data_IF_263051650271
#
_entry.id   IF_263051650271
#
_cell.length_a   1.000
_cell.length_b   1.000
_cell.length_c   1.000
_cell.angle_alpha   90.00
_cell.angle_beta   90.00
_cell.angle_gamma   90.00
#
_symmetry.space_group_name_H-M   'P 1'
#
loop_
_entity.id
_entity.type
_entity.pdbx_description
1 polymer ?
#
# COMPACT_ATOMS: atom_id res chain seq x y z
N UNK A 1 4.57 13.28 -3.47
CA UNK A 1 4.56 15.21 -3.01
C UNK A 1 5.81 15.85 -2.51
N UNK A 2 6.43 15.40 -2.15
CA UNK A 2 7.33 15.68 -1.31
C UNK A 2 8.99 15.67 -1.82
N UNK A 3 9.36 14.69 -2.67
CA UNK A 3 10.62 14.50 -3.41
C UNK A 3 11.42 15.71 -4.00
N UNK A 4 10.30 16.40 -4.51
CA UNK A 4 11.17 17.57 -5.04
C UNK A 4 11.82 18.90 -4.09
N UNK A 5 11.74 18.23 -3.13
CA UNK A 5 12.71 19.39 -1.88
C UNK A 5 14.15 19.06 -1.68
N UNK A 6 13.90 17.51 -1.89
CA UNK A 6 15.07 16.99 -1.35
C UNK A 6 16.11 16.56 -2.60
N UNK A 7 16.26 16.63 -4.22
CA UNK A 7 16.66 15.94 -4.65
C UNK A 7 17.84 15.00 -5.43
N UNK A 8 18.05 14.27 -6.47
CA UNK A 8 18.95 13.56 -6.74
C UNK A 8 17.87 11.81 -6.36
N UNK A 9 16.84 11.90 -6.27
CA UNK A 9 15.97 10.93 -5.75
C UNK A 9 15.30 10.19 -6.79
N UNK A 10 15.02 8.85 -6.73
CA UNK A 10 14.52 8.08 -8.23
C UNK A 10 13.26 8.30 -8.02
N UNK A 11 12.39 7.70 -6.57
CA UNK A 11 11.08 7.22 -6.58
C UNK A 11 11.16 7.04 -4.56
N UNK A 12 12.12 6.79 -4.13
CA UNK A 12 12.30 7.07 -1.87
C UNK A 12 13.69 7.30 -2.00
N UNK A 13 13.72 8.50 -1.04
CA UNK A 13 15.12 8.52 -0.90
C UNK A 13 16.22 8.23 -0.48
N UNK A 14 15.93 6.85 -0.46
CA UNK A 14 17.09 5.68 -0.72
C UNK A 14 17.61 5.36 -2.14
N UNK A 15 16.70 5.60 -3.06
CA UNK A 15 17.76 5.38 -4.23
C UNK A 15 18.16 6.70 -4.65
N UNK A 16 19.60 6.97 -4.47
CA UNK A 16 20.51 7.97 -4.83
C UNK A 16 20.60 8.13 -6.23
N UNK A 17 20.61 9.07 -7.12
CA UNK A 17 21.26 8.91 -8.32
C UNK A 17 21.15 10.31 -8.97
N UNK A 18 22.37 10.57 -9.69
CA UNK A 18 23.04 12.07 -9.88
C UNK A 18 22.53 12.73 -10.50
N UNK A 19 21.09 12.50 -11.42
CA UNK A 19 20.75 12.83 -12.63
C UNK A 19 19.72 13.71 -12.65
N UNK A 20 19.68 14.65 -12.07
CA UNK A 20 18.69 16.02 -11.68
C UNK A 20 17.18 15.76 -12.93
N UNK A 21 17.28 14.77 -13.84
CA UNK A 21 16.01 14.48 -14.99
C UNK A 21 15.40 13.88 -14.46
N UNK A 22 15.52 12.65 -13.42
CA UNK A 22 14.67 11.94 -12.60
C UNK A 22 13.43 12.53 -11.81
N UNK A 23 13.88 13.65 -10.99
CA UNK A 23 13.10 14.60 -10.64
C UNK A 23 12.06 15.11 -11.46
N UNK A 24 12.64 15.90 -12.65
CA UNK A 24 11.25 16.59 -13.85
C UNK A 24 10.83 15.51 -14.17
N UNK A 25 11.37 14.30 -14.77
CA UNK A 25 10.30 13.30 -15.12
C UNK A 25 8.94 13.26 -14.06
N UNK A 26 9.82 12.65 -12.54
CA UNK A 26 8.64 12.97 -11.45
C UNK A 26 7.56 13.78 -11.31
N UNK A 27 8.15 15.55 -11.99
CA UNK A 27 7.24 16.50 -11.62
C UNK A 27 6.27 16.34 -13.30
N UNK A 28 6.93 16.17 -14.13
CA UNK A 28 6.45 15.41 -15.45
C UNK A 28 4.62 14.47 -14.80
N UNK A 29 5.28 13.38 -14.32
CA UNK A 29 4.26 12.66 -14.05
C UNK A 29 3.22 12.87 -12.81
N UNK A 30 3.63 13.90 -12.10
CA UNK A 30 2.96 14.27 -11.40
C UNK A 30 1.55 15.59 -12.21
N UNK A 31 2.42 16.20 -12.89
CA UNK A 31 1.69 17.15 -13.99
C UNK A 31 0.50 16.36 -14.91
N UNK A 32 1.06 15.27 -15.35
CA UNK A 32 0.17 14.14 -15.52
C UNK A 32 -1.01 13.45 -15.09
N UNK A 33 -0.60 13.38 -13.68
CA UNK A 33 -2.36 13.31 -13.32
C UNK A 33 -3.41 14.07 -13.13
N UNK A 34 -2.95 15.06 -13.25
CA UNK A 34 -3.69 16.07 -12.98
C UNK A 34 -5.05 16.57 -14.07
N UNK A 35 -4.58 15.72 -15.34
CA UNK A 35 -5.72 15.35 -16.18
C UNK A 35 -5.59 13.85 -16.47
N UNK A 36 -7.56 13.12 -16.78
CA UNK A 36 -8.22 12.48 -16.65
C UNK A 36 -7.54 11.76 -18.17
N UNK A 37 -7.33 12.34 -18.87
CA UNK A 37 -6.88 11.94 -20.46
C UNK A 37 -5.45 11.53 -20.35
N UNK A 38 -4.65 12.33 -19.31
CA UNK A 38 -3.38 11.98 -19.02
C UNK A 38 -2.89 11.36 -18.18
N UNK A 39 -3.79 10.55 -17.63
CA UNK A 39 -3.57 9.52 -16.53
C UNK A 39 -2.88 8.07 -16.69
N UNK A 40 -3.60 7.28 -18.42
CA UNK A 40 -2.88 6.48 -18.82
C UNK A 40 -1.13 6.49 -18.85
N UNK A 41 -0.68 7.87 -19.35
CA UNK A 41 0.19 8.00 -19.48
C UNK A 41 1.34 8.67 -18.46
N UNK A 42 0.83 9.14 -17.88
CA UNK A 42 1.39 8.61 -16.08
C UNK A 42 1.76 7.10 -15.55
N UNK A 43 0.75 6.75 -16.02
CA UNK A 43 0.35 4.80 -14.93
C UNK A 43 1.93 4.21 -16.27
N UNK A 44 2.28 4.96 -17.41
CA UNK A 44 2.90 4.10 -18.40
C UNK A 44 4.27 5.22 -17.91
N UNK A 45 4.46 6.02 -17.25
CA UNK A 45 5.50 6.97 -16.90
C UNK A 45 6.26 6.19 -15.70
N UNK A 46 5.24 5.71 -15.00
CA UNK A 46 5.45 5.05 -13.78
C UNK A 46 5.95 3.93 -13.73
N UNK A 47 5.69 2.82 -14.64
CA UNK A 47 6.46 1.69 -15.12
C UNK A 47 7.89 2.16 -16.08
N UNK A 48 7.52 3.09 -16.61
CA UNK A 48 8.90 3.36 -17.57
C UNK A 48 10.13 3.43 -16.68
N UNK A 49 9.64 4.44 -15.22
CA UNK A 49 10.67 4.86 -14.35
C UNK A 49 11.07 3.32 -13.40
N UNK A 50 10.55 2.64 -13.65
CA UNK A 50 10.70 1.06 -12.34
C UNK A 50 11.73 0.35 -13.80
N UNK A 51 11.53 0.38 -15.09
CA UNK A 51 12.34 -0.14 -15.87
C UNK A 51 13.84 0.50 -16.50
N UNK A 52 13.77 1.63 -16.12
CA UNK A 52 14.62 2.47 -16.18
C UNK A 52 15.75 1.78 -15.04
N UNK A 53 15.11 2.21 -13.79
CA UNK A 53 15.75 1.83 -12.43
C UNK A 53 16.66 0.57 -12.36
N UNK A 54 15.68 -0.49 -13.19
CA UNK A 54 15.85 -2.32 -13.18
C UNK A 54 17.51 -2.48 -14.09
N UNK A 55 18.04 -0.72 -14.40
CA UNK A 55 19.13 -1.17 -14.72
C UNK A 55 20.41 -0.54 -13.54
N UNK A 56 19.88 -0.01 -12.91
CA UNK A 56 20.82 0.47 -11.47
C UNK A 56 20.53 -0.32 -10.54
N UNK A 57 19.57 -0.86 -10.23
CA UNK A 57 19.46 -1.71 -9.01
C UNK A 57 18.75 -3.44 -8.82
N UNK A 58 19.42 -4.06 -8.16
CA UNK A 58 18.61 -5.41 -8.29
C UNK A 58 17.41 -5.68 -8.60
N UNK A 59 17.12 -6.92 -9.34
CA UNK A 59 15.45 -6.96 -9.40
C UNK A 59 14.72 -7.53 -8.10
N UNK A 60 15.69 -7.89 -7.08
CA UNK A 60 14.72 -8.21 -6.00
C UNK A 60 14.54 -7.13 -5.17
N UNK A 61 15.43 -6.13 -5.03
CA UNK A 61 14.97 -4.83 -4.47
C UNK A 61 14.32 -3.91 -4.83
N UNK A 62 13.44 -3.99 -5.92
CA UNK A 62 12.97 -3.34 -7.20
C UNK A 62 11.07 -4.12 -7.05
N UNK A 63 11.44 -5.02 -6.51
CA UNK A 63 10.11 -5.87 -6.54
C UNK A 63 8.73 -5.10 -6.04
N UNK A 64 9.08 -5.04 -4.64
CA UNK A 64 8.05 -3.70 -3.89
C UNK A 64 7.75 -2.55 -4.67
N UNK A 65 8.95 -1.77 -5.07
CA UNK A 65 8.31 -0.62 -5.92
C UNK A 65 7.50 -1.02 -7.27
N UNK A 66 7.96 -2.39 -7.89
CA UNK A 66 7.08 -3.15 -8.67
C UNK A 66 5.92 -3.03 -8.23
N UNK A 67 5.40 -3.57 -7.59
CA UNK A 67 4.22 -4.15 -7.28
C UNK A 67 3.37 -2.49 -6.46
N UNK A 68 3.37 -1.46 -5.77
CA UNK A 68 3.13 -0.41 -5.78
C UNK A 68 2.97 0.37 -7.01
N UNK A 69 4.08 0.79 -7.74
CA UNK A 69 4.15 1.29 -9.12
C UNK A 69 2.86 0.54 -10.13
N UNK A 70 2.73 -0.68 -10.07
CA UNK A 70 1.84 -1.29 -10.97
C UNK A 70 0.46 -1.12 -10.55
N UNK A 71 0.37 -1.55 -8.92
CA UNK A 71 -0.61 -1.11 -8.29
C UNK A 71 -1.65 0.31 -8.23
N UNK A 72 -0.48 1.24 -8.17
CA UNK A 72 -0.69 2.77 -8.90
C UNK A 72 -1.27 3.34 -10.07
N UNK A 73 -0.61 2.37 -11.22
CA UNK A 73 -0.61 2.52 -12.84
C UNK A 73 -1.78 2.15 -13.10
N UNK A 74 -1.90 0.65 -12.10
CA UNK A 74 -3.52 0.03 -12.70
C UNK A 74 -4.90 0.99 -11.70
N UNK A 75 -4.61 1.64 -10.95
CA UNK A 75 -5.75 2.63 -10.43
C UNK A 75 -5.87 3.95 -11.16
N UNK A 76 -4.59 4.75 -11.86
CA UNK A 76 -5.00 5.79 -12.87
C UNK A 76 -5.62 5.20 -14.02
N UNK A 77 -4.83 4.00 -14.63
CA UNK A 77 -5.78 3.67 -15.95
C UNK A 77 -7.11 3.69 -15.91
N UNK A 78 -7.42 2.42 -14.33
CA UNK A 78 -8.99 2.61 -14.38
C UNK A 78 -9.62 4.10 -13.87
N UNK A 79 -8.96 4.69 -13.42
CA UNK A 79 -9.61 5.88 -12.81
C UNK A 79 -9.96 6.88 -13.63
N UNK A 80 -9.00 6.89 -15.27
CA UNK A 80 -9.24 7.36 -16.24
C UNK A 80 -10.65 7.67 -17.56
N UNK A 81 -10.91 6.34 -17.02
CA UNK A 81 -12.38 5.67 -17.99
C UNK A 81 -13.55 5.45 -16.86
N UNK A 82 -14.49 6.95 -16.24
CA UNK A 82 -15.28 6.70 -14.97
C UNK A 82 -16.52 5.78 -15.73
N UNK A 83 -16.98 5.75 -16.94
CA UNK A 83 -18.14 4.89 -17.36
C UNK A 83 -17.40 3.39 -17.62
N UNK A 84 -16.51 3.07 -17.30
CA UNK A 84 -16.02 1.85 -17.49
C UNK A 84 -16.52 0.83 -16.00
N UNK A 85 -16.77 -0.62 -16.52
CA UNK A 85 -16.69 -1.79 -15.10
C UNK A 85 -15.83 -1.98 -14.57
N UNK A 86 -14.70 -1.48 -14.64
CA UNK A 86 -13.32 -1.64 -14.36
C UNK A 86 -13.00 -0.48 -13.30
N UNK A 87 -14.10 0.79 -13.28
CA UNK A 87 -13.79 2.00 -12.81
C UNK A 87 -14.28 1.49 -10.66
N UNK A 88 -15.01 0.49 -10.81
CA UNK A 88 -15.01 -0.06 -9.46
C UNK A 88 -13.82 -0.88 -8.55
N UNK A 89 -13.06 -1.25 -9.50
CA UNK A 89 -12.05 -1.90 -9.08
C UNK A 89 -10.90 -1.30 -8.53
N UNK A 90 -10.84 0.29 -9.06
CA UNK A 90 -9.81 0.61 -8.63
C UNK A 90 -9.39 0.85 -7.67
N UNK A 91 -9.91 0.19 -6.26
CA UNK A 91 -9.31 0.64 -4.73
C UNK A 91 -8.51 -0.93 -4.59
N UNK A 92 -9.34 -2.14 -5.29
CA UNK A 92 -8.97 -3.18 -5.00
C UNK A 92 -7.64 -3.35 -5.70
N UNK A 93 -7.37 -3.00 -7.16
CA UNK A 93 -5.80 -2.85 -7.46
C UNK A 93 -4.78 -1.86 -6.84
N UNK A 94 -4.81 -1.21 -5.95
CA UNK A 94 -4.40 -0.37 -5.15
C UNK A 94 -3.86 -1.13 -4.16
N UNK A 95 -5.28 -1.72 -3.64
CA UNK A 95 -5.00 -1.92 -2.64
C UNK A 95 -3.91 -3.61 -2.44
N UNK A 96 -4.54 -4.08 -3.47
CA UNK A 96 -3.18 -5.79 -4.31
C UNK A 96 -1.90 -5.05 -3.95
N UNK A 97 -1.55 -4.06 -4.81
CA UNK A 97 -0.35 -3.43 -5.05
C UNK A 97 0.43 -3.23 -3.80
N UNK A 98 -0.47 -2.13 -2.50
CA UNK A 98 0.42 -2.11 -1.79
C UNK A 98 0.59 -3.25 -0.88
N UNK A 99 -0.59 -4.16 -0.34
CA UNK A 99 -0.44 -5.14 0.15
C UNK A 99 0.99 -6.28 -0.45
N UNK A 100 0.91 -6.31 -1.37
CA UNK A 100 2.00 -7.49 -2.24
C UNK A 100 3.07 -6.41 -1.54
N UNK A 101 3.47 -5.17 -2.17
CA UNK A 101 4.67 -4.39 -1.95
C UNK A 101 4.99 -4.70 -0.12
N UNK A 102 4.08 -4.55 0.78
CA UNK A 102 4.55 -4.95 2.27
C UNK A 102 4.93 -6.32 2.30
N UNK A 103 4.31 -7.23 2.06
CA UNK A 103 4.51 -8.40 2.26
C UNK A 103 5.55 -8.83 1.38
N UNK A 104 6.28 -8.25 0.53
CA UNK A 104 7.70 -8.45 -0.19
C UNK A 104 8.69 -7.89 0.65
N UNK A 105 8.31 -6.22 0.99
CA UNK A 105 8.92 -5.87 1.89
C UNK A 105 9.89 -6.73 3.81
N UNK A 106 8.32 -7.39 3.96
CA UNK A 106 8.57 -8.55 4.92
C UNK A 106 9.58 -9.93 4.77
N UNK A 107 9.55 -10.37 3.26
CA UNK A 107 10.40 -11.48 2.85
C UNK A 107 11.36 -10.76 2.66
N UNK A 108 11.85 -10.09 2.39
CA UNK A 108 13.72 -9.36 2.69
C UNK A 108 14.02 -9.18 4.04
N UNK A 109 13.00 -9.11 5.23
CA UNK A 109 13.67 -8.77 6.05
C UNK A 109 13.65 -10.38 6.86
N UNK A 110 13.01 -11.41 6.29
CA UNK A 110 13.37 -12.79 6.72
C UNK A 110 14.64 -13.39 5.84
N UNK A 111 14.61 -12.81 3.89
CA UNK A 111 15.92 -13.44 3.39
C UNK A 111 16.84 -13.23 3.28
N UNK A 112 17.19 -11.67 4.12
CA UNK A 112 18.27 -11.14 4.18
C UNK A 112 18.12 -9.83 5.19
N UNK A 113 17.90 -10.18 6.77
CA UNK A 113 17.98 -9.73 8.02
C UNK A 113 18.87 -8.77 7.97
N UNK A 114 20.03 -9.30 7.47
CA UNK A 114 21.91 -8.72 7.22
C UNK A 114 21.70 -7.22 6.70
N UNK A 115 20.84 -6.92 5.50
CA UNK A 115 20.89 -5.34 5.25
C UNK A 115 20.59 -4.82 5.95
N UNK A 116 19.55 -4.87 7.15
CA UNK A 116 18.77 -4.69 8.03
C UNK A 116 19.85 -4.15 9.49
N UNK A 117 20.72 -4.69 9.29
CA UNK A 117 22.32 -4.57 10.27
C UNK A 117 22.83 -3.25 10.95
N UNK A 118 23.10 -2.51 9.59
CA UNK A 118 23.50 -1.24 10.08
C UNK A 118 22.36 -0.08 10.38
N UNK A 119 21.13 -0.78 9.73
CA UNK A 119 20.28 0.23 10.40
C UNK A 119 20.34 0.58 12.16
N UNK A 120 20.26 -0.95 12.25
CA UNK A 120 19.33 -1.43 13.80
C UNK A 120 20.91 -0.94 14.71
N UNK A 121 22.27 -1.04 13.78
CA UNK A 121 23.60 -0.47 14.80
C UNK A 121 23.34 0.96 14.94
N UNK A 122 22.82 2.13 13.94
CA UNK A 122 23.26 3.21 14.49
C UNK A 122 21.48 4.01 15.18
N UNK A 123 20.87 2.98 15.11
CA UNK A 123 19.22 3.07 16.20
C UNK A 123 18.97 2.22 16.73
N UNK A 124 19.87 2.08 17.51
CA UNK A 124 19.64 0.57 18.85
C UNK A 124 18.64 1.06 19.59
N UNK A 125 17.96 2.02 19.64
CA UNK A 125 16.30 2.06 20.31
C UNK A 125 15.58 1.80 19.62
N UNK A 126 15.77 1.45 18.37
CA UNK A 126 14.41 0.74 17.85
C UNK A 126 14.02 -0.30 18.30
N UNK A 127 15.02 -1.23 18.51
CA UNK A 127 14.82 -2.62 18.67
C UNK A 127 14.01 -2.77 20.82
N UNK A 128 14.41 -1.55 20.84
CA UNK A 128 13.02 -1.76 22.52
C UNK A 128 14.02 -2.97 23.47
N UNK A 129 15.30 -2.35 23.06
CA UNK A 129 16.02 -3.50 23.91
C UNK A 129 16.24 -4.99 23.35
N UNK A 130 15.75 -5.20 22.53
CA UNK A 130 15.92 -6.73 22.01
C UNK A 130 17.15 -7.22 21.49
N UNK A 131 17.31 -8.14 21.39
CA UNK A 131 18.60 -8.30 20.66
C UNK A 131 17.87 -8.12 18.84
N UNK A 132 19.26 -8.22 17.95
CA UNK A 132 18.79 -7.43 16.63
C UNK A 132 18.36 -8.46 15.78
N UNK A 133 18.98 -9.76 16.11
CA UNK A 133 18.71 -11.03 15.23
C UNK A 133 17.21 -11.78 15.81
N UNK A 134 16.32 -11.02 16.81
CA UNK A 134 15.29 -11.08 17.10
C UNK A 134 14.20 -10.37 16.43
N UNK A 135 14.76 -8.87 16.95
CA UNK A 135 13.56 -7.83 16.32
C UNK A 135 13.47 -8.17 14.88
N UNK A 136 14.29 -7.94 14.26
CA UNK A 136 14.32 -7.88 12.49
C UNK A 136 13.32 -8.58 11.74
N UNK A 137 13.43 -10.28 12.45
CA UNK A 137 12.35 -10.98 12.13
C UNK A 137 10.93 -10.89 12.59
N UNK A 138 10.71 -10.39 13.77
CA UNK A 138 9.70 -9.89 14.48
C UNK A 138 8.60 -8.81 13.79
N UNK A 139 9.37 -7.82 13.20
CA UNK A 139 9.13 -6.76 12.36
C UNK A 139 8.61 -7.49 11.20
N UNK A 140 9.73 -8.25 10.30
CA UNK A 140 8.89 -8.88 9.75
C UNK A 140 7.54 -9.30 9.72
N UNK A 141 7.65 -10.33 10.32
CA UNK A 141 6.13 -11.02 11.04
C UNK A 141 5.20 -10.00 11.09
N UNK A 142 5.22 -9.02 11.83
CA UNK A 142 4.57 -7.90 11.95
C UNK A 142 3.88 -7.14 10.71
N UNK A 143 4.87 -6.95 9.75
CA UNK A 143 4.42 -6.30 8.38
C UNK A 143 3.92 -7.31 7.24
N UNK A 144 4.42 -8.27 7.57
CA UNK A 144 3.59 -9.43 6.74
C UNK A 144 2.06 -9.39 7.51
N UNK A 145 2.02 -9.63 8.27
CA UNK A 145 0.32 -10.00 9.16
C UNK A 145 -0.21 -8.91 9.07
N UNK A 146 0.19 -7.70 9.12
CA UNK A 146 -0.76 -6.48 8.29
C UNK A 146 -0.82 -6.63 6.86
N UNK A 147 -0.14 -6.68 5.77
CA UNK A 147 0.26 -7.10 4.38
C UNK A 147 -1.01 -7.81 4.12
N UNK A 148 -0.64 -8.93 5.01
CA UNK A 148 -2.41 -9.79 4.49
C UNK A 148 -3.36 -9.48 5.05
N UNK A 149 -3.78 -8.79 6.34
CA UNK A 149 -4.66 -8.17 6.34
C UNK A 149 -5.30 -7.07 5.97
N UNK A 150 -4.31 -6.51 4.94
CA UNK A 150 -4.96 -5.65 4.42
C UNK A 150 -5.80 -6.70 3.00
N UNK A 151 -5.82 -7.41 2.76
CA UNK A 151 -6.40 -8.40 1.81
C UNK A 151 -7.35 -9.18 1.90
N UNK A 152 -7.68 -9.53 3.52
CA UNK A 152 -8.74 -10.25 4.29
C UNK A 152 -9.93 -9.48 4.71
N UNK A 153 -10.57 -9.77 5.43
CA UNK A 153 -11.59 -9.18 5.62
C UNK A 153 -12.03 -7.76 5.90
N UNK A 154 -13.06 -7.10 5.63
CA UNK A 154 -13.20 -5.34 6.26
C UNK A 154 -12.73 -4.93 7.16
N UNK A 155 -13.07 -6.14 8.19
CA UNK A 155 -12.67 -5.71 9.66
C UNK A 155 -11.09 -5.29 9.69
N UNK A 156 -10.46 -6.56 9.66
CA UNK A 156 -8.73 -6.89 9.66
C UNK A 156 -9.08 -5.78 8.93
N UNK A 157 -8.54 -5.73 7.15
CA UNK A 157 -7.98 -4.52 6.43
C UNK A 157 -8.29 -3.09 7.26
N UNK A 158 -9.29 -2.75 7.95
CA UNK A 158 -9.27 -1.67 8.78
C UNK A 158 -8.52 -1.51 9.48
N UNK A 159 -8.32 -2.74 10.59
CA UNK A 159 -7.19 -2.10 11.54
C UNK A 159 -5.89 -2.51 11.48
N UNK A 160 -5.96 -3.17 10.25
CA UNK A 160 -4.24 -3.50 9.54
C UNK A 160 -3.98 -1.99 8.86
N UNK A 161 -4.59 -1.23 8.19
CA UNK A 161 -4.35 -0.14 8.02
C UNK A 161 -3.89 0.94 8.80
N UNK A 162 -5.43 0.64 10.25
CA UNK A 162 -4.61 1.81 11.29
C UNK A 162 -3.90 1.22 12.03
N UNK A 163 -3.32 0.25 11.70
CA UNK A 163 -1.63 0.25 12.83
C UNK A 163 -0.73 0.46 11.95
N UNK A 164 -0.69 0.29 10.41
CA UNK A 164 0.28 0.95 9.44
C UNK A 164 0.52 2.01 9.27
N UNK A 165 -0.61 2.81 9.57
CA UNK A 165 -1.17 4.66 9.42
C UNK A 165 -0.55 5.07 11.38
N UNK A 166 -0.68 4.20 12.13
CA UNK A 166 0.34 4.53 13.45
C UNK A 166 1.82 4.02 13.44
N UNK A 167 2.06 3.25 12.45
CA UNK A 167 3.41 2.77 12.62
C UNK A 167 4.06 3.54 11.60
N UNK A 168 4.14 3.64 10.51
CA UNK A 168 4.65 4.44 9.52
C UNK A 168 5.03 6.06 9.86
N UNK A 169 4.36 6.99 10.32
CA UNK A 169 4.27 8.10 11.18
C UNK A 169 5.34 8.59 12.23
N UNK A 170 5.34 6.87 12.99
CA UNK A 170 6.10 6.83 14.16
C UNK A 170 7.16 6.83 13.72
N UNK A 171 7.42 6.16 12.61
CA UNK A 171 8.64 6.00 11.72
C UNK A 171 9.65 7.00 11.63
N UNK A 172 8.63 7.85 10.99
CA UNK A 172 9.21 9.73 10.42
C UNK A 172 10.12 10.41 11.51
N UNK A 173 9.31 10.20 12.72
CA UNK A 173 10.13 10.99 14.04
C UNK A 173 11.36 10.21 14.21
N UNK A 174 12.08 9.39 14.03
CA UNK A 174 13.41 9.11 13.92
C UNK A 174 13.91 9.08 12.96
N UNK A 175 13.36 8.65 11.93
CA UNK A 175 14.33 8.48 10.41
C UNK A 175 14.35 10.02 9.30
N UNK A 176 12.85 10.90 10.40
CA UNK A 176 12.96 12.45 9.34
C UNK A 176 12.56 13.19 7.97
N UNK A 177 13.01 13.27 7.36
CA UNK A 177 11.82 13.54 6.41
C UNK A 177 12.44 13.03 5.16
N UNK A 178 13.82 12.36 4.55
CA UNK A 178 13.50 11.43 3.75
C UNK A 178 12.72 10.25 3.87
N UNK A 179 12.05 9.94 5.31
CA UNK A 179 11.83 8.87 5.37
C UNK A 179 9.76 9.03 5.31
N UNK A 180 9.62 9.94 5.57
CA UNK A 180 8.26 10.64 5.17
C UNK A 180 7.76 10.84 3.46
N UNK A 181 8.77 11.17 3.04
CA UNK A 181 8.64 11.42 1.25
C UNK A 181 8.72 10.43 0.76
N UNK A 182 9.26 9.43 1.48
CA UNK A 182 9.57 7.89 0.67
C UNK A 182 8.44 7.02 1.02
N UNK A 183 7.90 7.26 2.19
CA UNK A 183 6.68 6.77 2.68
C UNK A 183 5.31 7.29 2.06
N UNK A 184 5.13 8.77 1.57
CA UNK A 184 4.07 9.44 1.73
C UNK A 184 3.12 8.50 0.66
N UNK A 185 3.30 8.09 0.02
CA UNK A 185 2.69 6.94 -1.09
C UNK A 185 2.03 6.11 -0.23
N UNK A 186 2.66 5.41 0.14
CA UNK A 186 2.13 4.02 1.10
C UNK A 186 1.36 4.32 2.03
N UNK A 187 1.45 5.68 2.56
CA UNK A 187 0.77 6.17 3.24
C UNK A 187 -1.00 7.06 2.98
N UNK A 188 -0.67 7.75 2.00
CA UNK A 188 -1.62 8.37 1.08
C UNK A 188 -2.51 7.02 0.58
N UNK A 189 -2.44 6.30 0.36
CA UNK A 189 -3.24 4.69 -0.17
C UNK A 189 -4.02 4.41 1.32
N UNK A 190 -3.17 3.90 2.62
CA UNK A 190 -3.35 3.56 3.04
C UNK A 190 -4.61 4.15 4.37
N UNK A 191 -4.29 5.67 3.91
CA UNK A 191 -5.13 6.80 4.41
C UNK A 191 -6.60 6.20 3.65
N UNK A 192 -6.30 6.17 2.53
CA UNK A 192 -7.41 5.79 1.15
C UNK A 192 -8.34 4.63 1.78
N UNK A 193 -7.61 3.64 2.17
CA UNK A 193 -8.06 1.87 2.37
C UNK A 193 -8.97 1.98 3.97
N UNK A 194 -7.94 2.84 4.79
CA UNK A 194 -8.56 3.24 6.18
C UNK A 194 -10.38 3.73 5.99
N UNK A 195 -10.17 4.84 5.26
CA UNK A 195 -11.06 6.00 4.74
C UNK A 195 -12.36 5.16 3.65
N UNK A 196 -12.03 3.74 3.06
CA UNK A 196 -12.86 3.39 2.39
C UNK A 196 -14.40 3.38 2.80
N UNK A 197 -15.49 3.57 2.54
CA UNK A 197 -16.76 2.99 3.35
C UNK A 197 -17.31 1.84 2.43
N UNK A 198 -16.51 0.99 1.62
CA UNK A 198 -17.14 0.27 0.76
C UNK A 198 -17.01 -1.20 1.69
N UNK A 199 -18.43 -1.54 1.35
CA UNK A 199 -18.88 -2.49 2.39
C UNK A 199 -18.48 -4.26 1.44
N UNK A 200 -16.92 -4.10 1.15
CA UNK A 200 -16.36 -5.53 0.58
C UNK A 200 -16.65 -6.89 1.76
N UNK A 201 -18.25 -6.87 2.48
CA UNK A 201 -18.62 -7.73 2.94
C UNK A 201 -19.57 -8.90 2.59
N UNK A 202 -19.13 -9.99 2.43
CA UNK A 202 -20.26 -10.91 2.37
C UNK A 202 -21.47 -10.56 2.07
N UNK A 203 -22.61 -10.27 0.83
CA UNK A 203 -23.44 -10.30 0.47
C UNK A 203 -24.40 -11.10 1.22
N UNK A 204 -24.50 -11.01 2.33
CA UNK A 204 -25.19 -12.18 3.41
C UNK A 204 -27.06 -11.90 2.52
N UNK A 205 -27.11 -13.26 1.74
CA UNK A 205 -28.43 -13.09 1.23
C UNK A 205 -29.40 -12.45 2.96
N UNK A 206 -30.02 -11.49 2.09
CA UNK A 206 -31.15 -10.67 3.60
C UNK A 206 -31.94 -12.39 3.59
N UNK A 207 -31.68 -12.71 4.99
CA UNK A 207 -32.65 -13.66 5.27
C UNK A 207 -34.04 -13.57 5.22
N UNK A 208 -34.38 -13.95 4.49
CA UNK A 208 -35.85 -13.55 3.90
C UNK A 208 -36.76 -13.44 4.42
N UNK A 209 -37.41 -12.20 4.62
CA UNK A 209 -37.99 -12.03 5.64
C UNK A 209 -39.06 -13.02 5.76
N UNK A 210 -39.32 -13.88 6.57
CA UNK A 210 -40.58 -15.09 6.74
C UNK A 210 -41.88 -14.37 6.18
N UNK A 211 -42.37 -15.40 5.36
CA UNK A 211 -43.01 -14.67 4.18
C UNK A 211 -44.56 -14.70 4.88
N UNK A 212 -45.71 -13.83 4.69
CA UNK A 212 -46.65 -13.51 5.41
C UNK A 212 -47.45 -14.95 5.68
N UNK A 213 -47.52 -15.84 5.24
CA UNK A 213 -48.02 -17.41 4.87
C UNK A 213 -47.33 -17.97 6.63
N UNK A 214 -45.91 -17.77 6.85
CA UNK A 214 -45.24 -18.32 7.60
C UNK A 214 -45.38 -17.64 8.82
N UNK A 215 -45.57 -16.43 8.58
CA UNK A 215 -46.63 -15.88 10.26
C UNK A 215 -47.78 -15.64 10.42
N UNK A 216 -48.79 -16.17 9.44
CA UNK A 216 -49.80 -16.19 9.91
C UNK A 216 -50.05 -18.02 10.34
N UNK A 217 -49.08 -18.74 9.66
CA UNK A 217 -49.16 -20.41 10.26
C UNK A 217 -48.40 -20.56 12.18
N UNK A 218 -47.73 -19.66 12.08
CA UNK A 218 -46.84 -19.63 13.93
C UNK A 218 -48.22 -18.75 14.40
N UNK A 219 -48.95 -17.80 14.01
CA UNK A 219 -49.71 -16.99 14.81
C UNK A 219 -50.93 -18.12 15.18
N UNK A 220 -51.48 -18.82 14.35
CA UNK A 220 -52.20 -20.08 14.24
C UNK A 220 -52.18 -20.84 14.87
N UNK A 221 -50.70 -21.41 15.11
CA UNK A 221 -50.00 -22.48 15.81
C UNK A 221 -50.10 -21.80 17.71
N UNK A 222 -49.88 -21.11 17.99
CA UNK A 222 -49.77 -19.72 18.89
C UNK A 222 -51.51 -19.80 19.97
N UNK A 223 -52.24 -20.25 18.91
CA UNK A 223 -54.00 -20.03 19.53
C UNK A 223 -54.69 -20.76 19.50
N UNK A 224 -54.24 -22.09 19.38
CA UNK A 224 -54.23 -23.18 19.79
C UNK A 224 -54.09 -24.14 20.69
#
# INVERSE_FOLDING_TARGET
MAIFAVGGVYLTPDLQTPNKWVSWLQLLIALLVFSRRTMPLAAAGIIGLWVIALRDYDFFHLLDYLALGAGIAGYLAQAADPESKWYQHRFTVLRWGVAIALMWSSLEKFAYAEWFYPLVEERPFLTFGMPRNMFIPMAGVAELTMGFGLLWTPLIRRLSAVALIVIFPAAVYPFGRIDLVGHALIMGTLFMIAADPTPSGLKLPRLARPSAAFRKRVAEAVMA
#
